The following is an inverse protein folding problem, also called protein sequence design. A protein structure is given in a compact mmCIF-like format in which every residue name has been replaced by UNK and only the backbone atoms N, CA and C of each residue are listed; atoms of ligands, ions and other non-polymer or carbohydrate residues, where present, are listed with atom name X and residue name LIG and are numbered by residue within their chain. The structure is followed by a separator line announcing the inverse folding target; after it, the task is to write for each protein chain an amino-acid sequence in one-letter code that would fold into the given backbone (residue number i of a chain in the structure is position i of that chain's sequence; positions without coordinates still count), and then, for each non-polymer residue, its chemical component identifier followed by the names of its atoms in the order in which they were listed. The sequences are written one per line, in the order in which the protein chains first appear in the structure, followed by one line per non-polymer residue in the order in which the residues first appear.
data_IF_926367957625
#
_entry.id   IF_926367957625
#
_cell.length_a   1.000
_cell.length_b   1.000
_cell.length_c   1.000
_cell.angle_alpha   90.00
_cell.angle_beta   90.00
_cell.angle_gamma   90.00
#
_symmetry.space_group_name_H-M   'P 1'
#
loop_
_entity.id
_entity.type
_entity.pdbx_description
1 polymer ?
#
# COMPACT_ATOMS: atom_id res chain seq x y z
N UNK A 1 -42.74 -2.32 30.38
CA UNK A 1 -42.06 -1.62 30.87
C UNK A 1 -40.32 -2.80 30.69
N UNK A 2 -39.54 -2.08 29.75
CA UNK A 2 -38.27 -2.89 29.90
C UNK A 2 -36.99 -1.96 30.28
N UNK A 3 -36.41 -2.50 31.32
CA UNK A 3 -35.48 -1.80 31.78
C UNK A 3 -34.25 -1.22 30.89
N UNK A 4 -33.37 -0.35 31.49
CA UNK A 4 -32.27 0.57 30.75
C UNK A 4 -31.01 -0.36 30.90
N UNK A 5 -29.89 -0.70 29.71
CA UNK A 5 -28.71 -1.25 29.80
C UNK A 5 -27.84 -0.14 30.08
N UNK A 6 -27.02 -0.65 31.56
CA UNK A 6 -25.65 0.14 31.37
C UNK A 6 -24.94 -0.62 30.81
N UNK A 7 -24.08 0.88 30.08
CA UNK A 7 -22.92 0.31 29.07
C UNK A 7 -21.90 0.65 30.49
N UNK A 8 -20.36 -0.12 30.20
CA UNK A 8 -19.37 0.47 30.93
C UNK A 8 -18.14 1.35 30.05
N UNK A 9 -17.75 2.22 31.07
CA UNK A 9 -16.72 3.08 29.90
C UNK A 9 -15.43 2.61 30.18
N UNK A 10 -14.68 2.59 28.41
CA UNK A 10 -13.26 2.00 28.49
C UNK A 10 -12.69 3.22 28.17
N UNK A 11 -11.16 3.29 29.08
CA UNK A 11 -10.29 3.93 29.21
C UNK A 11 -9.29 4.40 27.92
N UNK A 12 -8.76 5.62 27.49
CA UNK A 12 -7.95 5.85 26.28
C UNK A 12 -6.49 5.61 27.13
N UNK A 13 -6.02 4.50 26.06
CA UNK A 13 -4.79 4.49 25.98
C UNK A 13 -4.01 4.85 24.57
N UNK A 14 -3.11 6.07 24.87
CA UNK A 14 -2.17 6.56 23.44
C UNK A 14 -1.23 5.83 22.95
N UNK A 15 -1.01 5.69 21.78
CA UNK A 15 0.37 5.21 21.21
C UNK A 15 1.79 5.69 21.42
N UNK A 16 2.67 5.53 22.08
CA UNK A 16 3.57 6.16 22.21
C UNK A 16 4.70 6.24 20.60
N UNK A 17 5.29 6.94 20.08
CA UNK A 17 5.74 7.03 18.80
C UNK A 17 7.59 7.12 19.21
N UNK A 18 8.15 5.64 19.12
CA UNK A 18 9.34 5.40 19.21
C UNK A 18 10.51 5.21 17.88
N UNK A 19 11.17 5.95 17.79
CA UNK A 19 12.35 6.64 16.85
C UNK A 19 13.03 5.56 16.78
N UNK A 20 13.46 4.91 15.58
CA UNK A 20 14.88 4.08 15.61
C UNK A 20 15.44 4.47 15.07
N UNK A 21 17.14 4.63 15.27
CA UNK A 21 18.33 5.39 14.93
C UNK A 21 19.04 4.65 13.64
N UNK A 22 19.21 5.37 12.92
CA UNK A 22 20.36 4.66 11.94
C UNK A 22 21.87 4.08 12.62
N UNK A 23 22.14 2.91 12.31
CA UNK A 23 23.75 3.13 12.38
C UNK A 23 24.26 1.87 11.15
N UNK A 24 25.44 2.52 10.20
CA UNK A 24 26.11 1.90 9.40
C UNK A 24 27.68 1.48 10.49
N UNK A 25 28.72 1.13 9.55
CA UNK A 25 28.89 -0.29 9.02
C UNK A 25 30.02 -0.93 9.55
N UNK A 26 30.26 -2.29 8.97
CA UNK A 26 31.82 -2.92 8.66
C UNK A 26 32.28 -4.11 7.95
N UNK A 27 32.57 -3.78 6.81
CA UNK A 27 33.60 -4.29 5.99
C UNK A 27 34.32 -5.19 6.38
N UNK A 28 34.06 -6.92 6.42
CA UNK A 28 35.11 -7.52 6.86
C UNK A 28 35.94 -8.44 5.55
N UNK A 29 37.27 -8.12 5.38
CA UNK A 29 37.92 -8.98 4.54
C UNK A 29 38.62 -9.98 4.89
N UNK A 30 38.47 -11.29 4.49
CA UNK A 30 39.28 -12.23 4.52
C UNK A 30 40.38 -12.57 3.79
N UNK A 31 41.41 -13.00 4.18
CA UNK A 31 42.31 -14.02 3.44
C UNK A 31 42.60 -14.93 2.80
N UNK A 32 42.48 -15.69 2.12
CA UNK A 32 42.68 -17.20 1.51
C UNK A 32 44.63 -17.18 1.06
N UNK A 33 44.96 -17.75 1.48
CA UNK A 33 46.52 -18.60 1.14
C UNK A 33 46.00 -20.02 0.22
N UNK A 34 47.03 -20.33 -0.91
CA UNK A 34 48.13 -20.83 -0.73
C UNK A 34 48.67 -21.59 -2.76
N UNK A 35 49.66 -21.71 -2.61
CA UNK A 35 49.97 -22.82 -3.84
C UNK A 35 50.10 -22.56 -4.65
N UNK A 36 52.04 -22.17 -5.78
CA UNK A 36 51.88 -22.03 -6.34
C UNK A 36 52.22 -23.63 -7.48
N UNK A 37 51.83 -23.90 -8.52
CA UNK A 37 52.02 -24.61 -9.34
C UNK A 37 52.02 -24.11 -11.00
N UNK A 38 52.93 -24.27 -12.01
CA UNK A 38 52.70 -24.10 -13.31
C UNK A 38 51.98 -24.34 -14.23
N UNK A 39 50.96 -24.25 -15.22
CA UNK A 39 51.18 -25.25 -16.35
C UNK A 39 49.47 -25.74 -16.76
N UNK A 40 48.75 -24.89 -16.92
CA UNK A 40 48.11 -25.70 -18.13
C UNK A 40 46.93 -24.70 -19.08
N UNK A 41 47.05 -24.84 -20.54
CA UNK A 41 47.25 -23.77 -21.41
C UNK A 41 45.37 -23.55 -21.90
N UNK A 42 45.23 -22.35 -22.34
CA UNK A 42 43.89 -21.58 -22.33
C UNK A 42 42.77 -22.70 -23.53
N UNK A 43 41.60 -22.79 -23.41
CA UNK A 43 40.85 -22.71 -24.39
C UNK A 43 39.81 -21.91 -24.40
N UNK A 44 39.93 -21.03 -24.96
CA UNK A 44 39.01 -20.33 -25.11
C UNK A 44 37.84 -20.59 -26.35
N UNK A 45 36.77 -20.98 -25.81
CA UNK A 45 35.72 -21.23 -26.75
C UNK A 45 34.59 -20.26 -26.80
N UNK A 46 34.85 -19.25 -26.84
CA UNK A 46 34.03 -18.69 -27.65
C UNK A 46 33.03 -18.73 -28.31
N UNK A 47 32.19 -19.11 -28.37
CA UNK A 47 30.40 -19.29 -29.44
C UNK A 47 30.32 -18.03 -30.02
N UNK A 48 31.10 -17.65 -31.03
CA UNK A 48 30.40 -16.58 -31.62
C UNK A 48 29.01 -16.33 -32.45
N UNK A 49 28.17 -15.96 -31.75
CA UNK A 49 26.81 -16.04 -32.28
C UNK A 49 27.25 -14.63 -33.46
N UNK A 50 27.04 -14.72 -34.85
CA UNK A 50 26.68 -14.42 -35.77
C UNK A 50 26.10 -12.91 -35.85
N UNK A 51 26.48 -11.80 -35.11
CA UNK A 51 25.63 -10.53 -35.00
C UNK A 51 25.31 -10.41 -37.08
N UNK A 52 24.74 -10.39 -37.17
CA UNK A 52 23.82 -10.04 -38.05
C UNK A 52 23.76 -8.46 -38.39
N UNK A 53 25.09 -8.15 -39.05
CA UNK A 53 25.66 -6.41 -39.07
C UNK A 53 24.28 -5.92 -39.56
N UNK A 54 23.44 -5.06 -38.73
CA UNK A 54 22.25 -4.49 -39.18
C UNK A 54 20.78 -4.84 -38.58
N UNK A 55 20.98 -6.14 -37.62
CA UNK A 55 19.68 -6.33 -37.00
C UNK A 55 19.94 -5.47 -35.69
N UNK A 56 18.66 -4.50 -35.02
CA UNK A 56 18.63 -4.13 -34.09
C UNK A 56 18.12 -4.85 -32.67
N UNK A 57 16.92 -5.65 -33.23
CA UNK A 57 15.89 -6.33 -32.00
C UNK A 57 16.06 -7.85 -32.45
N UNK A 58 16.21 -8.91 -31.89
CA UNK A 58 16.32 -10.10 -32.07
C UNK A 58 15.61 -10.66 -30.66
N UNK A 59 14.01 -10.73 -30.92
CA UNK A 59 13.38 -11.31 -29.98
C UNK A 59 13.51 -12.50 -29.46
N UNK A 60 13.67 -13.74 -29.88
CA UNK A 60 14.24 -14.69 -29.73
C UNK A 60 15.12 -14.81 -28.84
N UNK A 61 16.24 -14.17 -28.75
CA UNK A 61 17.14 -14.23 -28.19
C UNK A 61 17.18 -13.12 -27.10
N UNK A 62 16.54 -12.48 -27.03
CA UNK A 62 16.13 -11.20 -25.79
C UNK A 62 15.11 -12.00 -25.01
N UNK A 63 14.30 -12.55 -25.32
CA UNK A 63 13.38 -14.08 -24.26
C UNK A 63 14.08 -14.73 -23.62
N UNK A 64 15.09 -15.45 -24.67
CA UNK A 64 15.50 -15.93 -23.65
C UNK A 64 15.97 -15.44 -22.12
N UNK A 65 16.18 -15.05 -21.68
CA UNK A 65 16.53 -14.33 -20.50
C UNK A 65 15.33 -14.71 -19.77
N UNK A 66 13.72 -13.75 -20.45
CA UNK A 66 12.97 -13.50 -19.81
C UNK A 66 12.31 -14.85 -19.36
N UNK A 67 12.23 -15.77 -20.31
CA UNK A 67 11.54 -17.17 -20.43
C UNK A 67 12.14 -17.99 -19.26
N UNK A 68 13.36 -18.13 -18.84
CA UNK A 68 13.70 -18.75 -17.29
C UNK A 68 13.46 -17.58 -16.09
N UNK A 69 13.06 -16.75 -16.43
CA UNK A 69 12.92 -15.74 -14.95
C UNK A 69 11.10 -15.77 -14.92
N UNK A 70 10.26 -16.67 -15.72
CA UNK A 70 8.84 -16.74 -15.23
C UNK A 70 8.87 -17.87 -14.48
N UNK A 71 7.92 -17.59 -13.20
CA UNK A 71 7.77 -18.00 -12.18
C UNK A 71 6.90 -19.60 -12.48
N UNK A 72 7.72 -20.57 -11.56
CA UNK A 72 6.74 -22.08 -12.07
C UNK A 72 5.90 -22.59 -10.98
N UNK A 73 6.34 -21.63 -9.67
CA UNK A 73 5.19 -22.15 -8.38
C UNK A 73 3.87 -21.20 -8.23
N UNK A 74 3.56 -21.79 -8.13
CA UNK A 74 1.54 -21.34 -8.10
C UNK A 74 1.16 -20.23 -7.23
N UNK A 75 1.96 -20.15 -6.03
CA UNK A 75 1.93 -18.66 -5.25
C UNK A 75 2.50 -17.61 -5.77
N UNK A 76 3.64 -17.86 -6.68
CA UNK A 76 4.37 -16.48 -7.40
C UNK A 76 3.47 -15.84 -8.25
N UNK A 77 3.45 -14.90 -8.83
CA UNK A 77 2.71 -13.30 -9.61
C UNK A 77 3.41 -13.81 -11.28
N UNK A 78 2.54 -13.98 -12.04
CA UNK A 78 3.37 -14.02 -13.61
C UNK A 78 3.53 -12.81 -14.08
N UNK A 79 2.91 -11.94 -13.58
CA UNK A 79 2.61 -10.62 -13.96
C UNK A 79 3.71 -9.45 -13.42
N UNK A 80 4.56 -10.13 -12.16
CA UNK A 80 5.15 -8.97 -11.16
C UNK A 80 6.42 -8.85 -12.21
N UNK A 81 6.88 -7.58 -12.54
CA UNK A 81 7.79 -7.13 -13.66
C UNK A 81 8.57 -5.69 -12.58
N UNK A 82 9.46 -5.34 -12.12
CA UNK A 82 10.04 -3.92 -11.71
C UNK A 82 8.81 -3.71 -10.99
N UNK A 83 8.36 -4.06 -9.68
CA UNK A 83 7.86 -3.97 -9.13
C UNK A 83 8.08 -4.67 -7.22
N UNK A 84 8.86 -3.53 -6.55
CA UNK A 84 9.48 -3.90 -5.46
C UNK A 84 9.01 -3.91 -4.48
N UNK A 85 8.99 -4.35 -2.97
CA UNK A 85 7.99 -4.74 -2.15
C UNK A 85 7.95 -3.66 -1.73
N UNK A 86 8.46 -2.55 -1.62
CA UNK A 86 8.08 -0.78 -1.02
C UNK A 86 7.01 -0.32 -1.67
N UNK A 87 7.10 -0.71 -3.09
CA UNK A 87 6.08 -0.16 -3.68
C UNK A 87 4.74 -1.06 -3.41
N UNK A 88 4.99 -2.51 -3.69
CA UNK A 88 3.79 -2.73 -2.51
C UNK A 88 3.10 -2.69 -1.44
N UNK A 89 4.30 -2.39 -0.68
CA UNK A 89 3.76 -2.05 0.84
C UNK A 89 3.29 -0.50 0.99
N UNK A 90 3.85 0.46 0.00
CA UNK A 90 3.11 1.72 0.34
C UNK A 90 1.49 1.72 -0.93
N UNK A 91 1.78 1.08 -1.58
CA UNK A 91 -0.11 0.89 -2.26
C UNK A 91 -1.31 0.03 -1.35
N UNK A 92 -0.39 -0.91 -0.36
CA UNK A 92 -1.31 -1.26 0.96
C UNK A 92 -1.77 -0.69 1.84
N UNK A 93 -0.70 0.66 2.10
CA UNK A 93 -0.81 1.87 3.20
C UNK A 93 -1.87 2.61 2.63
N UNK A 94 -1.53 2.96 0.92
CA UNK A 94 -2.63 3.98 0.78
C UNK A 94 -3.72 3.44 0.85
N UNK A 95 -4.29 2.10 0.68
CA UNK A 95 -5.83 1.44 -0.13
C UNK A 95 -6.40 1.29 1.89
N UNK A 96 -5.47 1.14 2.93
CA UNK A 96 -6.00 1.36 4.37
C UNK A 96 -6.25 2.96 4.58
N UNK A 97 -5.30 3.76 4.10
CA UNK A 97 -5.99 5.45 3.90
C UNK A 97 -7.29 5.30 3.53
N UNK A 98 -7.91 4.82 2.53
CA UNK A 98 -8.69 5.30 1.35
C UNK A 98 -10.01 5.17 2.20
N UNK A 99 -9.87 3.46 2.47
CA UNK A 99 -10.71 3.04 3.67
C UNK A 99 -11.06 3.56 4.88
N UNK A 100 -10.47 3.88 5.09
CA UNK A 100 -9.81 5.17 6.65
C UNK A 100 -11.19 6.05 6.68
N UNK A 101 -10.39 7.10 5.02
CA UNK A 101 -10.82 8.17 5.46
C UNK A 101 -12.87 7.37 4.78
N UNK A 102 -13.14 6.78 3.99
CA UNK A 102 -14.50 6.34 3.26
C UNK A 102 -15.36 6.14 4.76
N UNK A 103 -14.88 5.68 5.81
CA UNK A 103 -15.52 5.23 6.71
C UNK A 103 -15.68 6.56 7.56
N UNK A 104 -14.54 7.29 8.02
CA UNK A 104 -14.93 8.52 8.29
C UNK A 104 -16.01 9.40 7.92
N UNK A 105 -15.72 9.71 6.44
CA UNK A 105 -17.25 10.19 6.09
C UNK A 105 -18.44 9.56 6.05
N UNK A 106 -18.63 8.15 6.15
CA UNK A 106 -19.42 7.46 6.94
C UNK A 106 -20.41 7.84 8.36
N UNK A 107 -19.19 7.73 8.82
CA UNK A 107 -19.82 7.98 10.12
C UNK A 107 -20.36 10.17 10.46
N UNK A 108 -19.52 10.62 9.64
CA UNK A 108 -20.38 11.89 9.30
C UNK A 108 -21.59 12.15 8.51
N UNK A 109 -21.78 11.76 7.58
CA UNK A 109 -23.03 11.13 7.07
C UNK A 109 -24.02 10.34 8.38
N UNK A 110 -23.84 9.50 9.15
CA UNK A 110 -24.43 8.61 10.30
C UNK A 110 -24.74 10.05 10.82
N UNK A 111 -24.19 11.10 11.24
CA UNK A 111 -24.44 12.52 12.66
C UNK A 111 -25.19 13.29 11.96
N UNK A 112 -24.65 13.78 10.85
CA UNK A 112 -25.98 15.17 9.81
C UNK A 112 -27.13 14.09 9.03
N UNK A 113 -27.40 13.22 9.06
CA UNK A 113 -28.58 12.01 8.89
C UNK A 113 -29.32 12.39 10.08
N UNK A 114 -29.26 12.77 11.39
CA UNK A 114 -29.83 12.41 12.53
C UNK A 114 -30.69 13.35 12.07
N UNK A 115 -32.07 13.62 13.16
CA UNK A 115 -33.11 14.22 13.22
C UNK A 115 -33.10 15.26 13.98
N UNK A 116 -32.17 15.10 15.12
CA UNK A 116 -31.67 16.55 15.74
C UNK A 116 -31.19 17.58 15.02
N UNK A 117 -30.22 16.88 14.21
CA UNK A 117 -29.19 17.78 13.49
C UNK A 117 -29.45 18.26 12.04
N UNK A 118 -30.31 17.64 11.61
CA UNK A 118 -31.44 18.14 10.23
C UNK A 118 -30.69 18.47 9.15
N UNK A 119 -29.45 18.20 8.57
CA UNK A 119 -28.61 18.68 8.06
C UNK A 119 -28.49 17.80 7.01
N UNK A 120 -29.57 17.61 6.06
CA UNK A 120 -29.72 16.83 4.77
C UNK A 120 -28.87 17.13 3.27
N UNK A 121 -28.56 18.09 3.51
CA UNK A 121 -27.09 18.41 2.68
C UNK A 121 -25.93 17.68 2.19
N UNK A 122 -25.55 18.11 4.22
CA UNK A 122 -24.08 17.77 4.64
C UNK A 122 -24.18 15.79 4.43
N UNK A 123 -25.48 15.47 5.18
CA UNK A 123 -25.54 14.17 5.39
C UNK A 123 -25.69 13.52 3.62
N UNK A 124 -26.06 14.25 2.80
CA UNK A 124 -25.90 13.64 1.31
C UNK A 124 -24.40 13.85 0.65
N UNK A 125 -23.80 14.84 1.07
CA UNK A 125 -22.18 15.63 0.48
C UNK A 125 -21.50 14.00 1.16
N UNK A 126 -21.23 13.98 2.72
CA UNK A 126 -20.43 12.60 3.05
C UNK A 126 -21.12 11.41 2.45
N UNK A 127 -22.24 11.37 2.23
CA UNK A 127 -22.31 10.17 2.13
C UNK A 127 -21.63 9.66 0.38
N UNK A 128 -22.05 10.53 -0.41
CA UNK A 128 -21.08 10.22 -1.93
C UNK A 128 -19.94 10.57 -1.92
N UNK A 129 -19.46 11.42 -0.50
CA UNK A 129 -17.88 11.33 -0.49
C UNK A 129 -17.42 10.19 -0.16
N UNK A 130 -18.30 9.19 1.33
CA UNK A 130 -17.65 7.77 1.32
C UNK A 130 -18.05 6.79 0.40
N UNK A 131 -18.62 7.01 -0.65
CA UNK A 131 -18.56 6.31 -1.57
C UNK A 131 -17.23 6.27 -2.53
N UNK A 132 -16.71 7.78 -2.83
CA UNK A 132 -15.64 8.08 -3.54
C UNK A 132 -14.61 7.51 -3.25
N UNK A 133 -14.34 7.55 -1.93
CA UNK A 133 -12.99 7.31 -1.33
C UNK A 133 -13.07 5.90 -1.06
N UNK A 134 -14.46 5.18 -1.31
CA UNK A 134 -14.32 3.94 -1.42
C UNK A 134 -13.82 3.19 -2.61
N UNK A 135 -14.16 4.04 -4.08
CA UNK A 135 -13.77 3.92 -5.29
C UNK A 135 -12.19 4.02 -5.45
N UNK A 136 -12.09 4.74 -4.82
CA UNK A 136 -10.47 5.45 -4.84
C UNK A 136 -9.16 3.61 -3.93
N UNK A 137 -10.12 3.47 -2.95
CA UNK A 137 -9.60 1.96 -2.44
C UNK A 137 -9.58 1.26 -3.32
N UNK A 138 -10.49 1.37 -3.90
CA UNK A 138 -11.41 -0.30 -5.10
C UNK A 138 -10.07 0.18 -6.46
N UNK A 139 -9.97 1.23 -6.69
CA UNK A 139 -9.15 1.59 -7.78
C UNK A 139 -7.50 1.09 -7.52
N UNK A 140 -7.16 1.08 -6.57
CA UNK A 140 -5.85 0.84 -5.75
C UNK A 140 -5.30 -1.17 -6.10
N UNK A 141 -6.37 -1.15 -5.24
CA UNK A 141 -6.92 -2.92 -5.46
C UNK A 141 -6.79 -3.23 -6.13
N UNK A 142 -7.22 -2.93 -7.81
CA UNK A 142 -7.22 -2.90 -8.92
C UNK A 142 -5.90 -3.43 -9.55
N UNK A 143 -5.07 -1.80 -9.10
CA UNK A 143 -4.02 -1.41 -9.18
C UNK A 143 -2.08 -2.69 -8.69
N UNK A 144 -2.84 -2.95 -7.56
CA UNK A 144 -1.81 -3.45 -7.04
C UNK A 144 -1.83 -5.38 -7.29
N UNK A 145 -3.20 -5.58 -7.79
CA UNK A 145 -3.37 -7.30 -8.27
C UNK A 145 -2.53 -6.78 -9.92
N UNK A 146 -3.07 -5.44 -11.17
CA UNK A 146 -2.43 -5.41 -12.03
C UNK A 146 -0.79 -5.44 -12.01
N UNK A 147 -0.34 -4.81 -11.25
CA UNK A 147 1.46 -5.13 -10.98
C UNK A 147 1.86 -6.29 -10.48
N UNK A 148 0.59 -7.69 -10.28
CA UNK A 148 1.41 -8.94 -9.46
C UNK A 148 1.48 -8.69 -7.99
N UNK A 149 1.40 -7.34 -7.31
CA UNK A 149 1.17 -7.56 -6.05
C UNK A 149 0.02 -7.82 -5.21
N UNK A 150 0.36 -8.52 -3.62
CA UNK A 150 -0.55 -8.73 -3.02
C UNK A 150 -1.53 -7.87 -1.86
N UNK A 151 -2.87 -7.61 -2.24
CA UNK A 151 -3.20 -7.09 -1.38
C UNK A 151 -3.37 -7.39 0.13
N UNK A 152 -2.98 -6.42 0.91
CA UNK A 152 -3.40 -7.01 2.63
C UNK A 152 -4.23 -5.81 2.84
N UNK A 153 -5.17 -5.88 3.11
CA UNK A 153 -6.51 -4.88 3.94
C UNK A 153 -5.74 -5.16 5.37
N UNK A 154 -6.02 -4.03 6.13
CA UNK A 154 -5.40 -3.55 7.26
C UNK A 154 -6.76 -3.48 8.17
N UNK A 155 -6.71 -3.39 9.90
CA UNK A 155 -7.63 -2.78 10.39
C UNK A 155 -8.04 -1.22 10.18
N UNK A 156 -9.84 -0.81 9.76
CA UNK A 156 -9.71 0.24 9.93
C UNK A 156 -10.02 0.75 11.33
N UNK A 157 -9.62 1.90 11.49
CA UNK A 157 -9.73 2.51 13.05
C UNK A 157 -11.23 3.10 12.98
N UNK A 158 -12.10 2.71 14.63
CA UNK A 158 -13.29 3.12 14.77
C UNK A 158 -13.01 4.55 14.98
N UNK A 159 -14.03 5.45 13.73
CA UNK A 159 -13.87 6.83 13.62
C UNK A 159 -14.71 7.74 14.71
N UNK A 160 -14.37 9.23 14.87
CA UNK A 160 -15.57 9.56 16.05
C UNK A 160 -16.68 9.50 15.24
N UNK A 161 -18.12 9.82 16.10
CA UNK A 161 -19.26 9.68 16.04
C UNK A 161 -20.07 10.76 16.30
N UNK A 162 -19.21 11.40 17.37
CA UNK A 162 -20.05 12.71 17.62
C UNK A 162 -19.09 14.33 16.63
N UNK A 163 -19.91 15.03 16.73
CA UNK A 163 -19.12 16.40 15.73
C UNK A 163 -19.79 17.69 16.43
N UNK A 164 -20.28 17.92 17.33
CA UNK A 164 -21.02 18.88 18.16
C UNK A 164 -20.21 19.50 18.61
N UNK A 165 -19.87 21.11 18.40
CA UNK A 165 -18.77 22.28 18.95
C UNK A 165 -20.08 22.95 19.63
N UNK A 166 -19.65 23.37 20.99
CA UNK A 166 -20.86 24.54 21.20
C UNK A 166 -20.16 25.87 20.89
N UNK A 167 -18.94 26.02 20.60
CA UNK A 167 -19.02 27.47 19.83
C UNK A 167 -19.04 28.24 18.70
N UNK A 168 -18.67 26.53 17.50
CA UNK A 168 -18.65 26.44 16.43
C UNK A 168 -19.72 26.10 15.31
N UNK A 169 -20.66 25.50 16.53
CA UNK A 169 -21.82 24.68 15.71
C UNK A 169 -21.27 23.46 14.51
N UNK A 170 -21.75 22.41 14.49
CA UNK A 170 -21.44 21.34 13.85
C UNK A 170 -20.92 21.10 12.57
N UNK A 171 -21.47 22.10 11.89
CA UNK A 171 -20.72 22.14 10.43
C UNK A 171 -18.96 21.97 10.58
N UNK A 172 -18.28 22.92 11.37
CA UNK A 172 -17.08 23.06 11.29
C UNK A 172 -15.99 21.70 11.74
N UNK A 173 -16.48 21.13 12.48
CA UNK A 173 -15.51 20.30 12.71
C UNK A 173 -15.72 18.71 11.33
N UNK A 174 -16.16 18.70 10.03
CA UNK A 174 -15.94 18.07 9.08
C UNK A 174 -14.96 18.14 8.23
N UNK A 175 -14.06 19.09 8.63
CA UNK A 175 -12.80 19.52 8.38
C UNK A 175 -11.56 18.76 8.01
N UNK A 176 -11.86 18.04 9.08
CA UNK A 176 -10.32 17.06 9.42
C UNK A 176 -10.19 15.82 8.83
N UNK A 177 -11.50 15.21 7.77
CA UNK A 177 -11.07 14.11 6.77
C UNK A 177 -10.97 14.61 5.69
N UNK A 178 -10.69 16.15 5.41
CA UNK A 178 -10.47 16.87 4.08
C UNK A 178 -9.27 16.44 3.47
N UNK A 179 -8.08 15.47 4.21
CA UNK A 179 -6.83 15.77 3.92
C UNK A 179 -6.81 14.94 2.85
N UNK A 180 -7.43 13.95 2.30
CA UNK A 180 -7.71 13.07 1.36
C UNK A 180 -7.60 13.80 0.44
N UNK A 181 -8.17 14.54 -0.20
CA UNK A 181 -8.43 14.80 -1.21
C UNK A 181 -7.37 15.63 -2.29
N UNK A 182 -6.22 15.54 -1.68
CA UNK A 182 -5.13 15.93 -2.10
C UNK A 182 -3.94 15.47 -2.58
N UNK A 183 -3.96 14.10 -2.38
CA UNK A 183 -3.15 12.58 -2.93
C UNK A 183 -3.92 11.76 -4.13
#
# INVERSE_FOLDING_TARGET
MLPPRVAPAAAAAAPTYLAAAASTPASVWLPVPRGAGPGAVCRAAGKGKEVLSGVVFQPFEELKGELSLVPQAKDQSLARQKFVDECEAAINEQINVEYNASYAYHSLFAYFDRDNVALKGFAKFFKESSDEERDHAEKLIKYQNMRGGRVRLQSIVTPLTEFDHPEKGDALYGELPLFCRSL
#
